data_IF_521977123960
#
_entry.id   IF_521977123960
#
_cell.length_a   1.000
_cell.length_b   1.000
_cell.length_c   1.000
_cell.angle_alpha   90.00
_cell.angle_beta   90.00
_cell.angle_gamma   90.00
#
_symmetry.space_group_name_H-M   'P 1'
#
loop_
_entity.id
_entity.type
_entity.pdbx_description
1 polymer ?
#
# COMPACT_ATOMS: atom_id res chain seq x y z
N UNK A 1 -25.52 56.71 -58.19
CA UNK A 1 -25.50 55.24 -58.74
C UNK A 1 -25.01 54.30 -58.08
N UNK A 2 -24.93 52.91 -57.69
CA UNK A 2 -24.16 51.74 -57.20
C UNK A 2 -23.37 52.24 -55.40
N UNK A 3 -24.01 51.37 -55.37
CA UNK A 3 -24.12 50.82 -54.01
C UNK A 3 -22.74 50.00 -53.94
N UNK A 4 -22.00 49.70 -52.82
CA UNK A 4 -20.72 48.62 -52.34
C UNK A 4 -21.28 48.51 -51.03
N UNK A 5 -21.63 46.52 -50.79
CA UNK A 5 -21.59 46.47 -49.60
C UNK A 5 -20.75 46.38 -48.69
N UNK A 6 -21.08 46.54 -47.14
CA UNK A 6 -19.98 46.26 -46.38
C UNK A 6 -20.52 44.62 -45.92
N UNK A 7 -19.11 44.01 -45.27
CA UNK A 7 -19.00 42.77 -45.36
C UNK A 7 -19.37 42.67 -43.68
N UNK A 8 -20.28 41.62 -43.17
CA UNK A 8 -20.16 41.69 -41.73
C UNK A 8 -19.34 40.63 -41.69
N UNK A 9 -18.53 40.27 -40.48
CA UNK A 9 -17.19 39.38 -40.11
C UNK A 9 -17.86 38.92 -39.09
N UNK A 10 -18.68 37.96 -38.53
CA UNK A 10 -19.50 37.48 -37.45
C UNK A 10 -18.34 36.39 -37.23
N UNK A 11 -17.36 36.47 -36.30
CA UNK A 11 -16.53 35.65 -35.75
C UNK A 11 -17.35 35.15 -34.00
N UNK A 12 -18.03 34.42 -34.03
CA UNK A 12 -18.63 33.62 -32.86
C UNK A 12 -17.81 33.52 -31.76
N UNK A 13 -17.45 34.07 -30.00
CA UNK A 13 -16.79 33.90 -29.32
C UNK A 13 -17.01 32.52 -28.82
N UNK A 14 -16.68 31.44 -28.86
CA UNK A 14 -16.94 30.64 -28.08
C UNK A 14 -16.50 30.35 -26.54
N UNK A 15 -17.13 31.29 -25.84
CA UNK A 15 -16.88 31.15 -24.36
C UNK A 15 -17.66 29.72 -23.92
N UNK A 16 -16.65 28.74 -23.36
CA UNK A 16 -17.21 27.79 -22.49
C UNK A 16 -17.30 27.58 -21.24
N UNK A 17 -18.58 28.02 -20.83
CA UNK A 17 -19.01 28.11 -19.47
C UNK A 17 -19.02 26.11 -19.07
N UNK A 18 -18.38 26.45 -18.29
CA UNK A 18 -18.15 24.97 -17.30
C UNK A 18 -19.48 25.15 -16.53
N UNK A 19 -20.81 24.63 -16.64
CA UNK A 19 -21.26 24.53 -15.22
C UNK A 19 -20.78 22.96 -15.14
N UNK A 20 -20.25 23.20 -13.67
CA UNK A 20 -19.96 22.38 -12.72
C UNK A 20 -21.22 22.49 -11.95
N UNK A 21 -22.16 21.33 -12.08
CA UNK A 21 -23.60 21.25 -11.25
C UNK A 21 -22.68 20.46 -10.01
N UNK A 22 -23.10 21.63 -8.98
CA UNK A 22 -23.14 21.58 -7.48
C UNK A 22 -24.21 19.94 -7.36
N UNK A 23 -23.81 18.70 -7.31
CA UNK A 23 -24.42 17.40 -6.98
C UNK A 23 -24.38 17.51 -5.64
N UNK A 24 -25.70 18.07 -4.98
CA UNK A 24 -26.33 18.00 -3.58
C UNK A 24 -25.57 16.35 -3.24
N UNK A 25 -25.44 16.51 -2.23
CA UNK A 25 -25.45 15.39 -1.17
C UNK A 25 -26.54 14.94 -0.92
N UNK A 26 -27.37 14.17 -1.45
CA UNK A 26 -28.36 13.60 -1.34
C UNK A 26 -28.08 12.86 0.39
N UNK A 27 -29.24 12.69 1.36
CA UNK A 27 -29.33 12.32 2.41
C UNK A 27 -28.66 11.05 2.80
N UNK A 28 -27.83 10.69 3.11
CA UNK A 28 -26.91 9.64 3.63
C UNK A 28 -28.51 8.83 4.35
N UNK A 29 -28.76 8.05 4.14
CA UNK A 29 -30.10 6.86 4.71
C UNK A 29 -29.63 5.97 6.11
N UNK A 30 -29.94 6.63 7.40
CA UNK A 30 -29.63 5.81 8.77
C UNK A 30 -29.94 4.51 8.34
N UNK A 31 -29.55 3.50 8.17
CA UNK A 31 -30.08 1.96 8.90
C UNK A 31 -29.13 1.63 9.60
N UNK A 32 -28.50 2.19 10.44
CA UNK A 32 -27.85 1.67 11.71
C UNK A 32 -28.42 1.07 13.03
N UNK A 33 -28.95 -0.37 12.46
CA UNK A 33 -29.10 -1.33 14.00
C UNK A 33 -28.39 -0.75 14.86
N UNK A 34 -28.90 -1.11 15.93
CA UNK A 34 -27.42 -0.35 16.71
C UNK A 34 -26.47 -2.06 16.91
N UNK A 35 -25.08 -2.29 15.74
CA UNK A 35 -24.45 -2.80 15.63
C UNK A 35 -23.02 -2.58 16.29
N UNK A 36 -22.05 -3.07 17.11
CA UNK A 36 -21.17 -2.13 17.35
C UNK A 36 -20.01 -2.51 16.27
N UNK A 37 -20.05 -1.57 15.61
CA UNK A 37 -19.00 -1.37 14.82
C UNK A 37 -17.71 -1.10 14.45
N UNK A 38 -16.78 -1.20 14.69
CA UNK A 38 -15.05 -1.24 14.34
C UNK A 38 -14.78 -1.56 12.75
N UNK A 39 -13.69 -0.39 13.02
CA UNK A 39 -13.00 -0.43 11.39
C UNK A 39 -11.43 -0.54 11.77
N UNK A 40 -10.93 -1.68 11.03
CA UNK A 40 -9.34 -1.96 11.01
C UNK A 40 -8.66 -1.71 9.99
N UNK A 41 -7.66 -0.78 10.31
CA UNK A 41 -6.84 0.00 8.95
C UNK A 41 -5.65 -1.13 9.06
N UNK A 42 -5.16 -2.27 7.79
CA UNK A 42 -4.61 -2.79 7.20
C UNK A 42 -3.29 -2.07 6.27
N UNK A 43 -2.72 -1.30 6.96
CA UNK A 43 -1.20 -0.44 6.49
C UNK A 43 -0.04 -1.75 5.96
N UNK A 44 0.21 -1.21 5.03
CA UNK A 44 1.05 -2.17 3.76
C UNK A 44 2.00 -1.28 3.57
N UNK A 45 3.29 -2.62 3.45
CA UNK A 45 4.39 -1.69 2.63
C UNK A 45 4.78 -2.82 1.48
N UNK A 46 4.85 -2.12 0.70
CA UNK A 46 5.00 -2.89 -0.85
C UNK A 46 6.19 -3.28 -1.04
N UNK A 47 6.77 -4.55 -1.74
CA UNK A 47 8.16 -5.31 -1.92
C UNK A 47 9.09 -4.18 -2.93
N UNK A 48 10.17 -3.71 -2.25
CA UNK A 48 10.78 -2.73 -2.69
C UNK A 48 12.30 -3.33 -3.83
N UNK A 49 12.17 -4.61 -3.35
CA UNK A 49 13.25 -5.16 -4.17
C UNK A 49 12.62 -6.48 -4.83
N UNK A 50 12.49 -6.61 -6.19
CA UNK A 50 12.06 -8.03 -6.71
C UNK A 50 12.96 -8.87 -6.56
N UNK A 51 12.67 -10.09 -5.95
CA UNK A 51 13.49 -11.02 -5.60
C UNK A 51 12.60 -12.75 -6.75
N UNK A 52 13.35 -12.47 -7.70
CA UNK A 52 12.51 -13.84 -8.72
C UNK A 52 13.21 -14.65 -7.88
N UNK A 53 12.28 -16.21 -7.91
CA UNK A 53 12.18 -17.47 -7.54
C UNK A 53 13.36 -17.81 -8.13
N UNK A 54 13.87 -18.58 -7.71
CA UNK A 54 15.08 -19.54 -8.09
C UNK A 54 15.12 -20.19 -9.40
N UNK A 55 13.89 -20.14 -10.42
CA UNK A 55 14.05 -21.04 -11.84
C UNK A 55 14.89 -20.95 -12.55
N UNK A 56 15.54 -21.95 -12.05
CA UNK A 56 16.33 -22.77 -12.62
C UNK A 56 16.21 -23.70 -13.69
N UNK A 57 15.32 -23.82 -14.01
CA UNK A 57 14.56 -24.28 -15.04
C UNK A 57 14.40 -23.31 -16.32
N UNK A 58 13.53 -22.12 -16.25
CA UNK A 58 13.74 -21.21 -17.13
C UNK A 58 15.27 -20.76 -17.52
N UNK A 59 15.85 -20.84 -16.30
CA UNK A 59 17.34 -20.15 -16.59
C UNK A 59 18.56 -20.91 -17.57
N UNK A 60 17.89 -22.00 -17.30
CA UNK A 60 18.78 -22.83 -17.87
C UNK A 60 17.77 -23.58 -19.68
N UNK A 61 16.45 -23.06 -19.81
CA UNK A 61 16.20 -23.17 -20.78
C UNK A 61 16.59 -22.11 -21.79
N UNK A 62 16.62 -20.74 -21.03
CA UNK A 62 16.80 -19.41 -21.80
C UNK A 62 18.43 -19.84 -22.41
N UNK A 63 19.30 -20.07 -21.41
CA UNK A 63 20.57 -20.77 -21.83
C UNK A 63 20.88 -21.84 -22.96
N UNK A 64 19.48 -22.55 -22.90
CA UNK A 64 19.98 -23.58 -24.31
C UNK A 64 19.32 -23.10 -25.16
N UNK A 65 18.47 -22.60 -25.10
CA UNK A 65 17.99 -21.54 -26.34
C UNK A 65 18.93 -20.33 -26.79
N UNK A 66 19.79 -19.71 -25.81
CA UNK A 66 20.83 -19.11 -26.74
C UNK A 66 22.33 -20.44 -27.25
N UNK A 67 22.37 -20.91 -26.81
CA UNK A 67 23.20 -21.84 -27.52
C UNK A 67 22.96 -22.95 -28.61
N UNK A 68 21.63 -22.76 -28.99
CA UNK A 68 21.13 -23.69 -30.31
C UNK A 68 20.89 -22.55 -31.11
N UNK A 69 21.26 -21.35 -30.91
CA UNK A 69 20.90 -19.85 -31.62
C UNK A 69 20.13 -19.43 -32.11
N UNK A 70 18.13 -20.37 -31.62
CA UNK A 70 16.97 -19.39 -31.85
C UNK A 70 16.89 -18.39 -31.10
N UNK A 71 17.77 -17.44 -29.98
CA UNK A 71 17.93 -16.34 -30.17
C UNK A 71 18.79 -15.33 -30.92
N UNK A 72 18.32 -14.53 -31.59
CA UNK A 72 18.23 -13.49 -32.51
C UNK A 72 19.92 -12.63 -31.97
N UNK A 73 20.98 -13.49 -32.73
CA UNK A 73 22.12 -12.72 -33.04
C UNK A 73 22.70 -11.45 -33.24
N UNK A 74 22.45 -10.66 -32.61
CA UNK A 74 23.16 -9.49 -33.80
C UNK A 74 24.25 -8.98 -33.77
N UNK A 75 24.62 -7.99 -34.94
CA UNK A 75 25.62 -8.00 -35.78
C UNK A 75 26.74 -7.68 -34.43
N UNK A 76 28.29 -7.30 -34.43
CA UNK A 76 29.22 -6.88 -33.79
C UNK A 76 29.28 -5.79 -33.99
N UNK A 77 28.86 -5.05 -35.42
CA UNK A 77 29.36 -3.46 -34.93
C UNK A 77 27.99 -3.16 -34.46
N UNK A 78 26.40 -3.34 -34.19
CA UNK A 78 25.54 -2.82 -33.19
C UNK A 78 26.21 -2.88 -32.25
N UNK A 79 26.56 -4.41 -31.61
CA UNK A 79 26.94 -4.25 -29.80
C UNK A 79 28.35 -3.21 -29.52
N UNK A 80 29.25 -3.04 -30.37
CA UNK A 80 29.97 -2.04 -30.61
C UNK A 80 29.92 -0.70 -30.40
N UNK A 81 28.88 -0.47 -31.09
CA UNK A 81 28.19 0.91 -31.49
C UNK A 81 27.44 1.33 -29.71
N UNK A 82 26.62 0.21 -28.96
CA UNK A 82 26.32 0.42 -27.90
C UNK A 82 27.35 0.38 -26.78
N UNK A 83 28.29 -0.26 -27.02
CA UNK A 83 29.60 0.04 -25.59
C UNK A 83 29.85 1.15 -26.08
N UNK A 84 30.27 1.98 -26.95
CA UNK A 84 30.76 3.21 -27.25
C UNK A 84 30.24 4.29 -26.39
N UNK A 85 28.65 4.15 -26.20
CA UNK A 85 27.94 4.75 -24.72
C UNK A 85 28.06 4.62 -23.44
N UNK A 86 29.13 3.41 -23.18
CA UNK A 86 28.93 2.61 -22.08
C UNK A 86 30.01 3.93 -21.78
N UNK A 87 29.08 5.17 -20.81
CA UNK A 87 29.60 5.59 -19.68
C UNK A 87 31.45 5.37 -19.62
N UNK A 88 32.04 6.18 -19.13
CA UNK A 88 33.86 6.30 -19.32
C UNK A 88 33.86 5.25 -18.15
N UNK A 89 35.14 4.71 -18.21
CA UNK A 89 35.40 3.20 -17.40
C UNK A 89 35.53 3.97 -15.88
N UNK A 90 35.49 4.98 -15.63
CA UNK A 90 35.83 5.91 -14.03
C UNK A 90 34.05 6.20 -13.77
N UNK A 91 33.32 6.20 -14.55
CA UNK A 91 31.94 5.86 -14.23
C UNK A 91 31.37 4.77 -13.60
N UNK A 92 32.20 3.74 -14.09
CA UNK A 92 31.94 2.25 -13.48
C UNK A 92 32.14 2.40 -11.95
N UNK A 93 33.47 3.17 -11.46
CA UNK A 93 33.83 3.08 -9.89
C UNK A 93 32.58 2.67 -9.30
N UNK A 94 32.64 1.60 -8.77
CA UNK A 94 32.31 0.64 -7.87
C UNK A 94 31.10 0.62 -7.84
N UNK A 95 29.88 0.42 -8.99
CA UNK A 95 28.52 0.07 -8.24
C UNK A 95 28.58 -0.59 -7.21
N UNK A 96 28.34 -0.34 -6.06
CA UNK A 96 28.29 -1.22 -4.93
C UNK A 96 27.02 -2.00 -5.00
N UNK A 97 26.52 -3.06 -5.75
CA UNK A 97 24.86 -3.30 -5.05
C UNK A 97 24.70 -3.22 -3.75
N UNK A 98 23.31 -2.58 -3.41
CA UNK A 98 22.54 -2.90 -1.93
C UNK A 98 22.58 -4.25 -1.85
N UNK A 99 22.97 -5.10 -0.44
CA UNK A 99 22.55 -6.19 -0.44
C UNK A 99 21.07 -5.90 -0.05
N UNK A 100 20.28 -7.63 -0.74
CA UNK A 100 18.94 -7.25 -0.43
C UNK A 100 18.56 -8.14 1.01
N UNK A 101 19.44 -8.59 1.85
CA UNK A 101 19.42 -8.88 3.00
C UNK A 101 20.00 -7.09 3.93
N UNK A 102 19.51 -6.80 4.67
CA UNK A 102 19.80 -6.03 5.44
C UNK A 102 20.13 -6.33 6.74
N UNK A 103 20.94 -5.67 7.74
CA UNK A 103 21.36 -5.45 8.94
C UNK A 103 19.87 -6.10 9.88
N UNK A 104 19.08 -5.65 9.79
CA UNK A 104 17.78 -5.58 10.36
C UNK A 104 16.85 -6.94 10.16
N UNK A 105 17.01 -7.25 9.32
CA UNK A 105 16.87 -8.85 8.84
C UNK A 105 17.94 -10.36 9.69
N UNK A 106 19.45 -9.73 9.90
CA UNK A 106 19.71 -10.55 10.99
C UNK A 106 19.66 -10.71 12.05
N UNK A 107 19.41 -9.31 12.64
CA UNK A 107 19.45 -8.95 14.03
C UNK A 107 17.65 -9.21 14.04
N UNK A 108 16.93 -9.36 13.24
CA UNK A 108 15.10 -9.82 13.46
C UNK A 108 14.51 -8.30 13.92
N UNK A 109 14.77 -7.46 13.64
CA UNK A 109 14.51 -6.34 14.17
C UNK A 109 12.88 -5.63 13.52
N UNK A 110 11.90 -6.09 14.31
CA UNK A 110 10.90 -5.75 13.43
C UNK A 110 10.07 -4.47 13.89
N UNK A 111 10.69 -3.40 14.34
CA UNK A 111 10.23 -1.98 14.86
C UNK A 111 10.83 -1.13 13.15
N UNK A 112 11.93 -1.58 12.22
CA UNK A 112 11.55 -0.78 10.96
C UNK A 112 11.41 -1.48 9.78
N UNK A 113 11.04 -0.79 8.91
CA UNK A 113 10.76 -1.37 7.39
C UNK A 113 11.83 -1.32 6.91
N UNK A 114 13.03 -1.38 7.01
CA UNK A 114 14.50 -1.69 6.22
C UNK A 114 14.65 -2.81 6.30
N UNK A 115 13.26 -3.63 6.77
CA UNK A 115 14.04 -5.52 6.50
C UNK A 115 12.58 -5.85 5.75
N UNK A 116 13.04 -6.95 5.07
CA UNK A 116 12.16 -8.10 4.27
C UNK A 116 11.94 -7.36 2.90
N UNK A 117 12.74 -6.63 2.49
CA UNK A 117 12.92 -5.86 1.10
C UNK A 117 12.33 -6.54 -0.11
N UNK A 118 11.86 -7.63 0.23
CA UNK A 118 11.37 -8.45 -0.89
C UNK A 118 9.86 -8.68 -1.03
N UNK A 119 9.69 -8.85 0.12
CA UNK A 119 8.08 -9.55 1.03
C UNK A 119 7.65 -8.21 1.34
N UNK A 120 6.02 -8.43 1.19
CA UNK A 120 4.96 -7.00 2.04
C UNK A 120 5.20 -7.35 3.46
N UNK A 121 5.20 -6.46 4.14
CA UNK A 121 4.96 -6.30 5.58
C UNK A 121 3.71 -5.32 6.09
N UNK A 122 3.32 -5.60 6.93
CA UNK A 122 2.31 -4.71 7.44
C UNK A 122 2.18 -4.25 9.02
N UNK A 123 1.83 -3.26 9.56
CA UNK A 123 1.92 -2.99 10.81
C UNK A 123 1.05 -3.29 11.86
N UNK A 124 1.54 -3.83 12.65
CA UNK A 124 0.57 -4.44 14.05
C UNK A 124 1.15 -3.25 14.84
N UNK A 125 -0.07 -3.19 15.70
CA UNK A 125 0.11 -2.46 17.38
C UNK A 125 -0.66 -3.22 18.14
N UNK A 126 0.14 -3.53 19.65
CA UNK A 126 -0.25 -4.30 21.25
C UNK A 126 -0.89 -3.11 21.39
N UNK A 127 -1.92 -3.38 21.88
CA UNK A 127 -3.26 -2.71 22.42
C UNK A 127 -3.91 -3.64 23.88
N UNK A 128 -4.47 -3.07 24.83
CA UNK A 128 -4.65 -3.73 25.79
C UNK A 128 -6.24 -4.32 25.22
N UNK A 129 -6.64 -5.53 25.17
CA UNK A 129 -8.22 -5.66 25.34
C UNK A 129 -9.00 -5.16 26.61
N UNK A 130 -9.88 -5.69 26.13
CA UNK A 130 -11.38 -5.35 27.11
C UNK A 130 -10.80 -6.17 28.01
N UNK A 131 -10.24 -7.47 28.01
CA UNK A 131 -9.61 -8.32 29.63
C UNK A 131 -8.75 -7.77 30.21
N UNK A 132 -7.64 -6.26 29.60
CA UNK A 132 -6.24 -6.15 29.75
C UNK A 132 -5.43 -6.84 29.86
N UNK A 133 -5.50 -8.12 28.65
CA UNK A 133 -4.27 -8.28 27.96
C UNK A 133 -3.82 -8.03 26.82
N UNK A 134 -2.77 -7.99 26.78
CA UNK A 134 -1.93 -6.77 25.51
C UNK A 134 -2.48 -8.64 24.51
N UNK A 135 -2.56 -7.51 23.32
CA UNK A 135 -3.19 -8.33 21.99
C UNK A 135 -2.18 -7.52 21.03
N UNK A 136 -1.75 -8.69 19.59
CA UNK A 136 -1.12 -7.73 18.84
C UNK A 136 -2.30 -7.76 17.76
N UNK A 137 -2.85 -6.78 17.33
CA UNK A 137 -4.29 -6.07 16.07
C UNK A 137 -3.62 -5.22 15.13
N UNK A 138 -4.50 -5.32 13.68
CA UNK A 138 -4.02 -3.82 13.03
C UNK A 138 -4.59 -2.78 14.22
N UNK A 139 -4.09 -1.41 13.77
CA UNK A 139 -4.82 -0.33 14.17
C UNK A 139 -6.78 -0.19 14.35
N UNK A 140 -7.50 -0.40 15.30
CA UNK A 140 -8.62 -0.46 15.37
C UNK A 140 -9.63 0.39 16.00
N UNK A 141 -10.46 0.90 15.82
CA UNK A 141 -11.34 2.24 16.46
C UNK A 141 -12.55 1.97 16.22
N UNK A 142 -13.30 2.08 16.88
CA UNK A 142 -15.02 2.01 17.23
C UNK A 142 -15.68 3.11 15.63
N UNK A 143 -16.38 3.00 15.14
CA UNK A 143 -16.97 3.16 14.12
C UNK A 143 -18.01 4.82 14.75
N UNK A 144 -17.94 6.24 14.37
CA UNK A 144 -18.89 7.24 15.08
C UNK A 144 -20.01 6.92 13.75
N UNK A 145 -20.76 7.37 14.02
CA UNK A 145 -22.16 7.06 13.53
C UNK A 145 -22.43 8.49 12.06
N UNK A 146 -21.22 9.45 12.87
CA UNK A 146 -21.47 10.46 12.10
C UNK A 146 -20.25 10.16 10.67
N UNK A 147 -19.31 9.20 11.19
CA UNK A 147 -17.99 9.13 9.75
C UNK A 147 -18.73 8.00 8.58
N UNK A 148 -17.58 7.99 8.00
CA UNK A 148 -18.03 7.04 6.85
C UNK A 148 -16.63 5.75 7.54
N UNK A 149 -17.01 4.27 6.82
CA UNK A 149 -15.60 3.58 7.68
C UNK A 149 -14.21 3.80 7.22
N UNK A 150 -14.16 4.75 6.16
CA UNK A 150 -12.96 4.92 5.71
C UNK A 150 -12.68 6.17 6.22
N UNK A 151 -13.37 7.22 6.59
CA UNK A 151 -13.04 7.99 7.62
C UNK A 151 -12.13 7.84 8.85
N UNK A 152 -13.30 6.66 9.50
CA UNK A 152 -12.61 5.69 10.53
C UNK A 152 -11.70 5.14 10.42
N UNK A 153 -10.78 4.59 9.28
CA UNK A 153 -10.08 3.72 8.79
C UNK A 153 -8.93 4.96 8.86
N UNK A 154 -8.83 6.00 8.64
CA UNK A 154 -7.84 7.17 8.51
C UNK A 154 -7.80 7.71 9.70
N UNK A 155 -8.83 8.05 10.56
CA UNK A 155 -8.73 8.20 12.73
C UNK A 155 -8.09 7.00 12.76
N UNK A 156 -8.14 5.64 12.31
CA UNK A 156 -7.62 4.87 13.34
C UNK A 156 -6.04 4.80 12.73
N UNK A 157 -5.61 4.95 11.87
CA UNK A 157 -4.43 5.44 11.54
C UNK A 157 -3.63 6.41 11.60
N UNK A 158 -4.07 7.39 11.60
CA UNK A 158 -3.80 8.72 12.28
C UNK A 158 -3.17 9.09 14.01
N UNK A 159 -4.32 8.31 13.98
CA UNK A 159 -5.08 8.58 16.30
C UNK A 159 -3.11 7.64 16.77
N UNK A 160 -3.04 6.08 15.94
CA UNK A 160 -1.88 5.29 16.45
C UNK A 160 -0.79 6.35 16.08
N UNK A 161 -0.53 6.29 14.40
CA UNK A 161 1.10 7.02 13.72
C UNK A 161 1.07 8.18 13.73
N UNK A 162 0.00 9.28 13.66
CA UNK A 162 0.06 10.35 13.43
C UNK A 162 -0.40 10.92 12.32
N UNK A 163 -0.43 12.03 11.85
CA UNK A 163 -0.45 12.75 10.29
C UNK A 163 0.83 12.96 9.54
N UNK A 164 1.90 12.41 10.26
CA UNK A 164 2.99 12.92 9.70
C UNK A 164 3.32 11.87 8.19
N UNK A 165 3.28 11.31 7.56
CA UNK A 165 3.20 10.03 7.10
C UNK A 165 2.55 10.35 5.75
N UNK A 166 3.20 10.27 4.32
CA UNK A 166 2.03 10.25 3.58
C UNK A 166 1.81 8.41 2.98
N UNK A 167 0.38 8.16 2.96
CA UNK A 167 -0.46 7.01 3.39
C UNK A 167 -1.48 7.43 2.31
N UNK A 168 -1.60 6.06 1.31
CA UNK A 168 -2.56 5.99 0.51
C UNK A 168 -4.01 5.33 0.59
N UNK A 169 -4.94 5.60 0.97
CA UNK A 169 -6.07 4.74 1.23
C UNK A 169 -6.46 3.83 -0.04
N UNK A 170 -6.78 2.37 -0.14
CA UNK A 170 -6.97 1.63 -1.05
C UNK A 170 -8.60 1.74 -0.72
N UNK A 171 -9.89 2.30 -1.63
CA UNK A 171 -10.78 2.23 -1.70
C UNK A 171 -11.69 2.90 -0.80
N UNK A 172 -13.20 2.29 -1.13
CA UNK A 172 -13.71 2.65 0.12
C UNK A 172 -14.67 1.85 0.28
N UNK A 173 -14.80 0.93 -0.26
CA UNK A 173 -15.26 -0.22 0.41
C UNK A 173 -14.18 -1.24 1.64
N UNK A 174 -14.84 -1.79 2.38
CA UNK A 174 -13.96 -2.76 3.44
C UNK A 174 -13.41 -4.08 2.33
N UNK A 175 -12.30 -4.28 2.33
CA UNK A 175 -11.81 -5.37 1.71
C UNK A 175 -12.46 -6.84 2.86
N UNK A 176 -12.50 -7.21 4.06
CA UNK A 176 -12.78 -8.09 4.57
C UNK A 176 -13.77 -7.65 6.04
N UNK A 177 -14.39 -8.53 6.48
CA UNK A 177 -15.25 -8.61 7.71
C UNK A 177 -14.85 -9.14 8.90
N UNK A 178 -15.07 -9.49 9.83
CA UNK A 178 -15.01 -10.45 11.03
C UNK A 178 -16.16 -10.39 12.35
N UNK A 179 -17.30 -10.82 12.15
CA UNK A 179 -18.10 -10.72 12.92
C UNK A 179 -17.72 -11.65 14.26
N UNK A 180 -17.85 -11.24 15.22
CA UNK A 180 -17.90 -11.47 16.80
C UNK A 180 -18.95 -11.82 17.19
N UNK A 181 -19.78 -13.08 17.42
CA UNK A 181 -20.79 -13.36 17.91
C UNK A 181 -20.95 -13.30 19.63
N UNK A 182 -19.95 -13.54 19.97
CA UNK A 182 -19.88 -13.52 21.85
C UNK A 182 -19.98 -12.57 22.07
N UNK A 183 -19.00 -10.99 21.35
CA UNK A 183 -19.43 -9.25 21.29
C UNK A 183 -20.48 -9.21 20.85
N UNK A 184 -20.87 -9.53 19.90
CA UNK A 184 -21.41 -8.52 18.75
C UNK A 184 -21.53 -7.30 18.37
N UNK A 185 -19.51 -8.03 18.32
CA UNK A 185 -18.43 -6.53 17.41
C UNK A 185 -18.51 -6.96 15.96
N UNK A 186 -18.65 -6.21 14.80
CA UNK A 186 -18.57 -6.25 13.52
C UNK A 186 -17.48 -5.11 13.29
N UNK A 187 -16.14 -6.05 13.11
CA UNK A 187 -15.21 -5.64 12.98
C UNK A 187 -14.53 -5.43 11.05
N UNK A 188 -14.59 -4.85 10.36
CA UNK A 188 -14.28 -4.00 9.07
C UNK A 188 -13.00 -3.82 8.89
N UNK A 189 -12.56 -4.38 7.74
CA UNK A 189 -11.01 -4.41 7.26
C UNK A 189 -10.87 -3.67 6.30
N UNK A 190 -10.05 -2.33 6.09
CA UNK A 190 -9.71 -1.70 4.67
C UNK A 190 -8.05 -1.29 4.66
N UNK A 191 -8.18 -1.52 3.19
CA UNK A 191 -6.42 -1.33 2.92
C UNK A 191 -6.07 0.39 3.12
N UNK A 192 -4.67 0.23 3.44
CA UNK A 192 -3.79 1.54 3.38
C UNK A 192 -2.59 1.15 2.75
N UNK A 193 -1.85 1.66 1.66
CA UNK A 193 -0.35 1.61 1.69
C UNK A 193 0.65 2.82 1.84
N UNK A 194 2.03 2.26 2.14
CA UNK A 194 2.63 3.10 2.61
C UNK A 194 3.21 3.65 0.95
N UNK A 195 3.32 5.42 0.47
CA UNK A 195 3.90 5.74 -0.45
C UNK A 195 5.28 6.45 -0.08
N UNK A 196 6.08 6.43 0.92
CA UNK A 196 7.35 6.91 1.49
C UNK A 196 7.71 5.97 2.15
N UNK A 197 8.78 5.50 1.88
CA UNK A 197 10.00 4.72 2.51
C UNK A 197 11.21 5.04 2.74
N UNK A 198 11.79 4.68 4.50
CA UNK A 198 11.36 4.34 5.24
C UNK A 198 10.97 5.55 6.17
N UNK A 199 10.06 4.99 7.20
CA UNK A 199 9.52 5.40 8.49
C UNK A 199 9.89 5.50 9.78
N UNK A 200 10.63 6.15 10.24
CA UNK A 200 10.70 6.41 12.01
C UNK A 200 9.82 6.40 12.55
N UNK A 201 8.67 5.31 12.66
CA UNK A 201 7.30 5.51 13.46
C UNK A 201 7.40 5.74 14.68
N UNK A 202 6.66 6.97 15.34
CA UNK A 202 6.35 7.53 16.58
C UNK A 202 4.88 6.75 16.70
N UNK A 203 5.00 6.05 17.85
CA UNK A 203 3.28 6.03 18.50
C UNK A 203 2.87 7.27 19.06
N UNK A 204 1.81 7.57 18.95
CA UNK A 204 0.81 8.39 19.94
C UNK A 204 0.23 8.02 20.75
N UNK A 205 -0.18 8.72 21.62
CA UNK A 205 -0.59 8.48 23.05
C UNK A 205 -2.30 7.97 22.93
N UNK A 206 -3.15 8.59 21.87
CA UNK A 206 -4.24 8.56 21.65
C UNK A 206 -4.95 7.14 21.14
N UNK A 207 -4.03 6.25 20.76
CA UNK A 207 -4.26 5.53 20.54
C UNK A 207 -4.60 3.84 21.40
N UNK A 208 -3.79 4.82 22.59
CA UNK A 208 -3.56 3.40 23.72
C UNK A 208 -2.84 2.36 23.34
N UNK A 209 -1.39 2.14 22.40
CA UNK A 209 -1.24 1.48 21.77
C UNK A 209 -0.06 1.35 22.13
N UNK A 210 1.00 0.25 22.94
CA UNK A 210 1.98 0.17 23.95
C UNK A 210 3.45 0.27 23.05
N UNK A 211 2.67 -0.88 21.98
CA UNK A 211 4.41 -0.79 20.72
C UNK A 211 3.45 -1.24 19.90
N UNK A 212 4.69 -1.39 18.67
CA UNK A 212 3.87 -1.41 17.10
C UNK A 212 5.56 -3.02 16.56
N UNK A 213 4.79 -3.58 15.95
CA UNK A 213 5.36 -4.25 14.82
C UNK A 213 5.49 -4.21 13.59
N UNK A 214 6.22 -4.11 12.32
CA UNK A 214 6.07 -4.54 11.08
C UNK A 214 6.53 -5.84 10.74
N UNK A 215 5.11 -6.35 10.33
CA UNK A 215 5.54 -8.21 10.35
C UNK A 215 4.70 -8.56 8.99
N UNK A 216 5.49 -10.07 8.57
CA UNK A 216 4.71 -10.06 7.31
C UNK A 216 3.99 -11.15 7.23
N UNK A 217 3.10 -11.75 6.44
CA UNK A 217 1.88 -12.53 6.43
C UNK A 217 2.65 -13.67 7.09
N UNK A 218 3.59 -14.69 7.32
CA UNK A 218 3.82 -15.89 8.07
C UNK A 218 4.27 -15.44 9.23
N UNK A 219 4.69 -14.10 10.12
CA UNK A 219 5.14 -13.57 11.10
C UNK A 219 3.56 -13.38 11.57
N UNK A 220 2.89 -13.32 11.01
CA UNK A 220 1.20 -13.25 11.79
C UNK A 220 0.82 -14.10 12.67
N UNK A 221 0.94 -15.70 12.34
CA UNK A 221 0.66 -16.60 12.60
C UNK A 221 1.20 -16.75 14.15
N UNK A 222 2.69 -15.98 14.54
CA UNK A 222 3.18 -16.59 15.83
C UNK A 222 2.56 -15.40 16.63
N UNK A 223 2.32 -13.91 16.60
CA UNK A 223 1.86 -12.72 16.89
C UNK A 223 0.52 -12.78 17.41
N UNK A 224 -0.57 -12.77 16.40
CA UNK A 224 -1.76 -12.71 16.77
C UNK A 224 -2.37 -13.87 17.37
N UNK A 225 -3.08 -13.69 17.97
CA UNK A 225 -3.71 -15.53 18.91
C UNK A 225 -4.78 -15.72 18.43
N UNK A 226 -5.65 -14.56 17.94
CA UNK A 226 -7.07 -15.21 17.60
C UNK A 226 -6.95 -16.39 16.21
N UNK A 227 -6.97 -17.42 16.24
CA UNK A 227 -7.22 -18.37 15.01
C UNK A 227 -8.35 -17.75 13.92
N UNK A 228 -9.68 -17.06 14.27
CA UNK A 228 -10.19 -17.09 13.47
C UNK A 228 -9.85 -15.54 12.56
N UNK A 229 -9.03 -14.85 12.90
CA UNK A 229 -8.67 -13.64 12.41
C UNK A 229 -7.61 -13.61 11.83
N UNK A 230 -6.68 -15.32 11.98
CA UNK A 230 -5.54 -15.82 11.18
C UNK A 230 -6.34 -16.31 9.85
N UNK A 231 -6.89 -17.23 10.26
CA UNK A 231 -8.06 -17.41 8.99
C UNK A 231 -8.33 -16.25 7.77
N UNK A 232 -8.55 -15.49 8.19
CA UNK A 232 -9.15 -14.57 7.45
C UNK A 232 -7.92 -13.86 7.24
N UNK A 233 -6.67 -13.82 7.58
CA UNK A 233 -5.34 -12.95 7.33
C UNK A 233 -4.78 -13.54 5.74
N UNK A 234 -5.40 -14.99 6.21
CA UNK A 234 -4.30 -15.40 5.41
C UNK A 234 -4.98 -15.53 4.35
N UNK A 235 -6.53 -15.67 3.97
CA UNK A 235 -7.66 -15.39 2.44
C UNK A 235 -7.18 -14.14 2.06
N UNK A 236 -7.35 -13.03 3.11
CA UNK A 236 -7.15 -11.16 2.66
C UNK A 236 -5.92 -10.29 2.26
N UNK A 237 -4.97 -11.60 2.92
CA UNK A 237 -3.62 -10.84 2.39
C UNK A 237 -2.45 -11.62 1.63
#
# INVERSE_FOLDING_TARGET
MLRKLAVSTNIPKFFWQSQRGIISSSVVSNSATSENIFVSCVLERLPIVYQPENDKESLELIKHYAEIGQIKQYPAAVKKATSKSALNEEDTRALNTVPVVTKADQTGNKKTMKRRLSETIYLLVKTKDEKGKDVWSFPTVKNIETETLRDSCERSLFSTIGKQYPIFFIGNSPMAHLRCVETGKTTFFLSAQVLEDPWDVVLTKESGAKDFAWATKDEMKDLVADTRALDLFSKML
#
